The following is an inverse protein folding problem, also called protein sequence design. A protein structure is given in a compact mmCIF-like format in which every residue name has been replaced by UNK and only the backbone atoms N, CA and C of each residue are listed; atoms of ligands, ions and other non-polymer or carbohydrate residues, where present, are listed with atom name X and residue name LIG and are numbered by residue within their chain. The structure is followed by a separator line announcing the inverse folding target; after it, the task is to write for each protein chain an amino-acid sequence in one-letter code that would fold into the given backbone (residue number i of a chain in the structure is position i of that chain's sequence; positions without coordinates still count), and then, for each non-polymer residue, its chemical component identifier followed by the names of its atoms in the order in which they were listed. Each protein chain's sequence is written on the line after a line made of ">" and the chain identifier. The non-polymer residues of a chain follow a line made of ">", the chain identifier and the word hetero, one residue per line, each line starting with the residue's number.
data_IF_533939165253
#
_entry.id   IF_533939165253
#
_cell.length_a   1.000
_cell.length_b   1.000
_cell.length_c   1.000
_cell.angle_alpha   90.00
_cell.angle_beta   90.00
_cell.angle_gamma   90.00
#
_symmetry.space_group_name_H-M   'P 1'
#
loop_
_entity.id
_entity.type
_entity.pdbx_description
1 polymer ?
#
# COMPACT_ATOMS: atom_id res chain seq x y z
N UNK A 1 -7.73 -22.24 6.85
CA UNK A 1 -7.36 -20.81 6.71
C UNK A 1 -7.67 -20.43 5.13
N UNK A 2 -8.42 -20.09 4.31
CA UNK A 2 -8.40 -19.79 3.39
C UNK A 2 -9.61 -18.62 2.89
N UNK A 3 -10.77 -18.47 4.24
CA UNK A 3 -11.65 -17.63 4.03
C UNK A 3 -10.97 -16.25 4.62
N UNK A 4 -9.86 -16.16 5.11
CA UNK A 4 -9.05 -15.02 5.17
C UNK A 4 -8.86 -14.03 4.08
N UNK A 5 -8.72 -15.10 3.28
CA UNK A 5 -7.61 -14.75 2.04
C UNK A 5 -8.85 -14.01 0.81
N UNK A 6 -10.01 -14.77 0.97
CA UNK A 6 -11.56 -14.00 0.53
C UNK A 6 -12.00 -12.71 1.13
N UNK A 7 -11.96 -12.75 2.40
CA UNK A 7 -12.36 -11.06 3.29
C UNK A 7 -10.96 -10.22 2.81
N UNK A 8 -9.64 -10.47 2.63
CA UNK A 8 -8.99 -9.46 2.27
C UNK A 8 -9.12 -9.02 0.87
N UNK A 9 -9.31 -10.23 -0.25
CA UNK A 9 -9.55 -9.36 -1.31
C UNK A 9 -10.96 -8.62 -1.68
N UNK A 10 -12.11 -9.30 -0.94
CA UNK A 10 -13.26 -8.66 -0.94
C UNK A 10 -12.80 -6.81 -0.36
N UNK A 11 -12.29 -6.98 1.17
CA UNK A 11 -11.73 -5.84 1.39
C UNK A 11 -11.22 -4.62 0.79
N UNK A 12 -9.91 -5.75 -0.17
CA UNK A 12 -9.15 -4.61 -1.24
C UNK A 12 -10.04 -4.08 -2.31
N UNK A 13 -10.69 -4.96 -2.70
CA UNK A 13 -11.63 -4.41 -4.11
C UNK A 13 -12.52 -3.41 -3.97
N UNK A 14 -13.27 -3.01 -2.63
CA UNK A 14 -14.12 -2.42 -1.92
C UNK A 14 -13.56 -0.95 -1.51
N UNK A 15 -11.99 -1.16 -1.49
CA UNK A 15 -11.40 -0.08 -1.44
C UNK A 15 -10.98 0.53 -2.55
N UNK A 16 -10.07 -0.20 -3.42
CA UNK A 16 -10.03 -0.18 -5.37
C UNK A 16 -10.92 0.49 -5.18
N UNK A 17 -12.41 0.77 -5.38
CA UNK A 17 -13.81 1.14 -5.71
C UNK A 17 -13.69 2.46 -5.17
N UNK A 18 -12.91 3.06 -4.44
CA UNK A 18 -13.31 4.59 -3.93
C UNK A 18 -12.30 5.30 -4.73
N UNK A 19 -12.64 6.74 -4.83
CA UNK A 19 -12.01 7.70 -5.67
C UNK A 19 -10.54 7.76 -5.02
N UNK A 20 -10.41 7.90 -3.84
CA UNK A 20 -9.44 8.60 -2.69
C UNK A 20 -8.55 7.30 -2.54
N UNK A 21 -8.75 6.60 -3.05
CA UNK A 21 -7.97 5.70 -2.08
C UNK A 21 -6.49 5.35 -4.02
N UNK A 22 -5.60 4.34 -2.87
CA UNK A 22 -4.30 4.03 -3.87
C UNK A 22 -3.21 3.20 -3.44
N UNK A 23 -2.42 2.59 -4.18
CA UNK A 23 -2.04 1.36 -3.65
C UNK A 23 -0.72 1.63 -2.79
N UNK A 24 -0.45 0.90 -1.45
CA UNK A 24 0.94 0.58 -1.06
C UNK A 24 1.95 0.13 -1.83
N UNK A 25 2.86 1.29 -2.31
CA UNK A 25 3.95 0.24 -3.04
C UNK A 25 4.84 -1.09 -2.40
N UNK A 26 4.35 -1.45 -1.33
CA UNK A 26 5.40 -3.03 -0.70
C UNK A 26 4.16 -3.87 -0.57
N UNK A 27 3.27 -4.20 -0.10
CA UNK A 27 2.05 -5.07 -0.18
C UNK A 27 1.21 -5.23 -0.99
N UNK A 28 1.04 -3.56 -1.86
CA UNK A 28 0.13 -3.37 -3.15
C UNK A 28 -1.44 -3.52 -2.90
N UNK A 29 -1.92 -3.73 -1.63
CA UNK A 29 -2.99 -3.13 -1.25
C UNK A 29 -3.75 -1.84 -1.50
N UNK A 30 -4.90 -1.56 -1.70
CA UNK A 30 -5.56 -0.76 -1.30
C UNK A 30 -5.78 0.11 -0.48
N UNK A 31 -5.48 1.00 -0.34
CA UNK A 31 -6.21 1.92 1.09
C UNK A 31 -6.30 3.44 0.74
N UNK A 32 -7.06 4.63 1.30
CA UNK A 32 -7.31 5.39 1.72
C UNK A 32 -5.74 6.39 1.72
N UNK A 33 -5.96 7.51 0.26
CA UNK A 33 -4.79 7.75 0.45
C UNK A 33 -4.18 8.71 1.84
N UNK A 34 -5.72 8.96 2.65
CA UNK A 34 -5.18 9.60 4.15
C UNK A 34 -4.89 8.38 4.82
N UNK A 35 -4.76 7.49 4.71
CA UNK A 35 -3.92 6.28 5.76
C UNK A 35 -2.66 6.27 5.27
N UNK A 36 -2.14 6.78 4.11
CA UNK A 36 -0.59 5.84 3.50
C UNK A 36 0.12 7.37 3.92
N UNK A 37 1.28 6.80 3.92
CA UNK A 37 2.53 7.56 4.10
C UNK A 37 3.18 8.08 2.92
N UNK A 38 3.45 9.00 2.18
CA UNK A 38 4.39 9.20 0.88
C UNK A 38 6.05 9.34 1.14
N UNK A 39 6.74 8.49 0.60
CA UNK A 39 8.13 8.73 1.36
C UNK A 39 8.58 9.36 0.04
N UNK A 40 9.01 10.57 0.29
CA UNK A 40 9.24 11.15 -0.77
C UNK A 40 11.07 10.75 -1.32
N UNK A 41 11.83 10.24 -0.63
CA UNK A 41 12.86 9.50 -1.22
C UNK A 41 13.12 8.43 -1.84
N UNK A 42 11.93 7.50 -1.68
CA UNK A 42 11.59 6.62 -2.63
C UNK A 42 10.68 6.69 -3.65
N UNK A 43 9.86 7.35 -3.33
CA UNK A 43 9.18 7.56 -4.73
C UNK A 43 7.41 6.90 -4.78
N UNK A 44 7.31 6.35 -3.83
CA UNK A 44 5.55 5.94 -3.51
C UNK A 44 5.01 5.86 -1.80
N UNK A 45 3.95 5.73 -1.87
CA UNK A 45 3.28 5.50 -0.91
C UNK A 45 2.87 4.19 0.05
N UNK A 46 3.28 4.33 1.12
CA UNK A 46 3.37 3.16 2.52
C UNK A 46 2.33 3.34 3.12
N UNK A 47 1.30 1.66 3.54
CA UNK A 47 0.86 1.52 4.56
C UNK A 47 1.48 1.40 5.80
N UNK A 48 0.56 1.74 7.40
CA UNK A 48 1.02 1.74 8.38
C UNK A 48 1.47 0.49 8.71
N UNK A 49 0.90 -0.68 8.35
CA UNK A 49 1.57 -1.78 8.58
C UNK A 49 2.93 -1.78 7.82
N UNK A 50 2.97 -2.02 6.82
CA UNK A 50 4.77 -1.76 6.24
C UNK A 50 5.40 -0.95 6.19
N UNK A 51 4.96 0.11 6.80
CA UNK A 51 6.09 0.98 7.27
C UNK A 51 6.60 0.76 9.09
N UNK A 52 5.36 -0.07 9.65
CA UNK A 52 6.19 -0.30 10.76
C UNK A 52 6.87 -1.78 10.56
N UNK A 53 6.74 -2.19 9.71
CA UNK A 53 7.17 -4.16 9.15
C UNK A 53 8.89 -3.49 9.01
N UNK A 54 8.45 -2.25 8.04
CA UNK A 54 10.21 -2.02 7.37
C UNK A 54 10.65 -1.19 8.14
N UNK A 55 10.14 -0.46 9.48
CA UNK A 55 11.17 0.67 10.56
C UNK A 55 12.29 1.74 9.53
N UNK A 56 13.15 1.86 9.74
CA UNK A 56 13.82 2.54 9.45
C UNK A 56 14.97 2.11 7.71
N UNK A 57 14.57 0.62 7.54
CA UNK A 57 15.31 0.10 6.23
C UNK A 57 14.41 1.31 4.91
N UNK A 58 15.54 1.26 4.36
CA UNK A 58 14.89 1.97 2.91
C UNK A 58 15.15 0.73 1.88
N UNK A 59 13.82 0.73 1.25
CA UNK A 59 13.69 -0.16 0.01
C UNK A 59 13.89 0.73 -1.54
N UNK A 60 15.30 -0.41 -1.70
CA UNK A 60 16.06 0.44 -3.24
C UNK A 60 14.79 0.36 -4.49
N UNK A 61 13.73 1.27 -5.07
CA UNK A 61 13.07 1.08 -5.74
C UNK A 61 13.30 0.72 -7.26
N UNK A 62 13.80 -0.87 -7.68
CA UNK A 62 14.01 -1.28 -8.79
C UNK A 62 13.22 -0.35 -10.28
N UNK A 63 11.99 0.04 -9.84
CA UNK A 63 11.12 1.31 -10.79
C UNK A 63 10.13 2.39 -10.23
N UNK A 64 10.92 3.67 -10.28
CA UNK A 64 9.73 4.39 -9.69
C UNK A 64 8.21 4.73 -10.55
N UNK A 65 7.30 4.60 -9.65
CA UNK A 65 6.04 4.75 -10.40
C UNK A 65 5.97 6.00 -11.33
N UNK A 66 5.39 5.38 -12.48
CA UNK A 66 5.84 6.41 -13.09
C UNK A 66 4.03 7.16 -13.35
N UNK A 67 4.31 8.64 -13.15
CA UNK A 67 3.37 9.83 -12.91
C UNK A 67 1.94 9.78 -13.77
#
# INVERSE_FOLDING_TARGET
>A
MLVSLHELFEHDRQIASQSDSTRCGICYLHYFVSELHYRDEEGFYVCPGCERTLGKQTIPMLRQQQK
#
